data_IF_108480593420
#
_entry.id   IF_108480593420
#
_cell.length_a   1.000
_cell.length_b   1.000
_cell.length_c   1.000
_cell.angle_alpha   90.00
_cell.angle_beta   90.00
_cell.angle_gamma   90.00
#
_symmetry.space_group_name_H-M   'P 1'
#
loop_
_entity.id
_entity.type
_entity.pdbx_description
1 polymer ?
#
# COMPACT_ATOMS: atom_id res chain seq x y z
N UNK A 1 24.71 -0.49 14.02
CA UNK A 1 24.13 -0.90 12.28
C UNK A 1 23.07 -0.90 12.30
N UNK A 2 22.25 -0.06 11.38
CA UNK A 2 21.01 -0.05 10.85
C UNK A 2 20.82 -0.87 9.73
N UNK A 3 20.75 -2.47 9.83
CA UNK A 3 20.80 -3.11 8.57
C UNK A 3 19.52 -2.38 7.86
N UNK A 4 19.65 -1.68 7.02
CA UNK A 4 18.61 -0.82 6.10
C UNK A 4 18.73 -2.16 5.11
N UNK A 5 17.38 -3.61 5.70
CA UNK A 5 16.97 -4.51 4.91
C UNK A 5 16.17 -3.75 3.30
N UNK A 6 16.54 -4.36 2.12
CA UNK A 6 15.83 -4.39 0.86
C UNK A 6 14.65 -4.56 0.93
N UNK A 7 13.94 -3.82 0.21
CA UNK A 7 12.40 -3.79 -0.05
C UNK A 7 12.23 -5.11 -0.22
N UNK A 8 12.80 -6.31 -0.73
CA UNK A 8 12.43 -7.54 -1.45
C UNK A 8 12.46 -8.00 -0.15
N UNK A 9 13.18 -8.07 0.49
CA UNK A 9 14.08 -8.64 1.83
C UNK A 9 12.65 -8.57 2.51
N UNK A 10 11.81 -7.65 2.90
CA UNK A 10 11.09 -6.97 3.67
C UNK A 10 9.73 -7.76 3.59
N UNK A 11 9.53 -7.91 2.19
CA UNK A 11 8.33 -8.37 1.61
C UNK A 11 8.77 -10.17 1.43
N UNK A 12 9.48 -10.69 1.64
CA UNK A 12 9.98 -11.96 1.50
C UNK A 12 9.66 -12.37 3.00
N UNK A 13 10.32 -11.97 3.94
CA UNK A 13 10.24 -12.06 5.27
C UNK A 13 8.51 -12.34 6.07
N UNK A 14 8.08 -11.43 4.81
CA UNK A 14 6.76 -11.40 5.02
C UNK A 14 5.68 -12.50 4.97
N UNK A 15 6.01 -12.96 3.26
CA UNK A 15 5.82 -13.93 2.47
C UNK A 15 6.20 -15.71 3.91
N UNK A 16 6.91 -15.51 4.11
CA UNK A 16 7.60 -16.66 4.83
C UNK A 16 6.75 -16.53 5.90
N UNK A 17 6.57 -15.88 6.83
CA UNK A 17 5.95 -15.55 8.29
C UNK A 17 4.66 -16.16 8.19
N UNK A 18 3.92 -15.53 7.04
CA UNK A 18 2.52 -15.71 6.65
C UNK A 18 2.05 -16.93 6.03
N UNK A 19 3.19 -17.26 5.60
CA UNK A 19 2.84 -19.03 5.34
C UNK A 19 3.27 -19.99 6.48
N UNK A 20 3.95 -19.75 7.14
CA UNK A 20 4.35 -20.22 8.37
C UNK A 20 3.50 -20.47 9.84
N UNK A 21 2.78 -18.68 9.82
CA UNK A 21 2.58 -18.51 11.14
C UNK A 21 0.83 -18.17 10.73
N UNK A 22 0.54 -18.01 9.97
CA UNK A 22 -0.87 -17.40 9.27
C UNK A 22 -1.98 -18.16 8.47
N UNK A 23 -1.25 -18.66 7.78
CA UNK A 23 -1.91 -19.74 6.63
C UNK A 23 -2.66 -21.52 7.64
N UNK A 24 -1.84 -21.62 8.60
CA UNK A 24 -2.14 -22.60 9.39
C UNK A 24 -3.08 -22.21 10.70
N UNK A 25 -3.45 -20.86 10.78
CA UNK A 25 -4.56 -20.92 11.69
C UNK A 25 -6.08 -20.31 10.80
N UNK A 26 -6.12 -20.28 9.71
CA UNK A 26 -6.59 -20.50 9.07
C UNK A 26 -7.58 -21.78 8.19
N UNK A 27 -6.83 -22.99 8.91
CA UNK A 27 -7.14 -24.52 8.61
C UNK A 27 -7.11 -25.54 9.47
N UNK A 28 -7.69 -24.87 10.84
CA UNK A 28 -7.57 -25.33 12.11
C UNK A 28 -8.15 -27.10 12.20
N UNK A 29 -9.25 -27.38 11.70
CA UNK A 29 -9.86 -28.38 12.17
C UNK A 29 -9.85 -29.37 10.71
N UNK A 30 -9.38 -28.66 9.20
CA UNK A 30 -9.20 -30.10 8.52
C UNK A 30 -7.88 -29.27 7.43
N UNK A 31 -6.55 -29.61 7.62
CA UNK A 31 -5.63 -28.81 7.37
C UNK A 31 -5.82 -29.80 5.16
N UNK A 32 -6.10 -30.53 5.27
CA UNK A 32 -6.28 -30.76 3.51
C UNK A 32 -7.74 -30.18 3.06
N UNK A 33 -8.64 -29.90 3.06
CA UNK A 33 -9.59 -29.47 2.97
C UNK A 33 -9.95 -27.84 3.00
N UNK A 34 -9.16 -27.46 3.91
CA UNK A 34 -8.68 -26.25 4.43
C UNK A 34 -7.84 -25.16 3.29
N UNK A 35 -6.48 -26.12 3.18
CA UNK A 35 -5.80 -25.36 1.88
C UNK A 35 -6.48 -25.87 0.31
N UNK A 36 -6.74 -26.77 -0.16
CA UNK A 36 -8.13 -26.79 -1.15
C UNK A 36 -8.60 -25.21 -1.47
N UNK A 37 -9.40 -25.04 -0.39
CA UNK A 37 -9.92 -23.44 -0.01
C UNK A 37 -9.19 -22.16 0.09
N UNK A 38 -8.01 -22.21 0.74
CA UNK A 38 -7.05 -21.20 0.50
C UNK A 38 -6.35 -21.04 -0.94
N UNK A 39 -6.08 -22.39 -1.70
CA UNK A 39 -5.88 -22.06 -3.01
C UNK A 39 -7.16 -21.61 -4.03
N UNK A 40 -7.88 -21.97 -3.61
CA UNK A 40 -9.17 -21.79 -4.65
C UNK A 40 -9.70 -20.03 -4.73
N UNK A 41 -9.52 -19.37 -3.54
CA UNK A 41 -9.40 -18.57 -3.01
C UNK A 41 -7.94 -17.42 -3.26
N UNK A 42 -6.84 -18.25 -3.29
CA UNK A 42 -5.64 -17.49 -3.50
C UNK A 42 -5.09 -17.59 -2.43
N UNK A 43 -5.36 -17.55 -0.65
CA UNK A 43 -4.54 -17.29 -0.09
C UNK A 43 -3.87 -17.83 0.92
N UNK A 44 -3.16 -18.81 0.13
CA UNK A 44 -2.21 -20.09 0.52
C UNK A 44 -1.07 -19.14 0.43
N UNK A 45 -0.61 -17.95 -0.37
CA UNK A 45 0.43 -17.02 -0.49
C UNK A 45 0.29 -15.65 -0.57
N UNK A 46 0.63 -14.92 0.16
CA UNK A 46 0.08 -13.48 0.41
C UNK A 46 0.79 -12.79 -0.88
N UNK A 47 1.54 -12.94 -1.45
CA UNK A 47 2.05 -12.12 -2.88
C UNK A 47 1.80 -12.33 -4.18
N UNK A 48 1.00 -13.82 -3.86
CA UNK A 48 0.47 -14.35 -5.21
C UNK A 48 -0.02 -13.39 -6.44
N UNK A 49 -0.52 -12.53 -5.52
CA UNK A 49 -1.46 -11.66 -6.75
C UNK A 49 -0.32 -10.20 -7.20
N UNK A 50 0.99 -10.03 -6.97
CA UNK A 50 2.16 -9.31 -7.27
C UNK A 50 2.90 -9.80 -8.73
N UNK A 51 2.91 -8.89 -9.23
CA UNK A 51 3.85 -8.92 -10.33
C UNK A 51 4.81 -8.10 -11.07
N UNK A 52 5.95 -8.47 -10.74
CA UNK A 52 6.88 -7.82 -10.83
C UNK A 52 6.42 -6.77 -12.20
N UNK A 53 7.22 -5.38 -12.79
CA UNK A 53 7.04 -4.21 -13.51
C UNK A 53 8.48 -4.31 -14.20
N UNK A 54 8.63 -4.40 -15.76
CA UNK A 54 9.48 -3.66 -16.59
C UNK A 54 9.76 -2.71 -16.35
N UNK A 55 10.84 -2.05 -16.60
CA UNK A 55 11.07 -0.67 -16.25
C UNK A 55 10.39 0.42 -17.18
N UNK A 56 10.20 -0.24 -18.51
CA UNK A 56 9.49 0.54 -19.33
C UNK A 56 8.17 0.80 -18.88
N UNK A 57 7.75 0.08 -17.89
CA UNK A 57 6.17 0.56 -17.41
C UNK A 57 6.17 1.33 -16.64
N UNK A 58 7.21 1.18 -15.78
CA UNK A 58 7.54 2.12 -14.61
C UNK A 58 7.51 3.59 -15.08
N UNK A 59 8.40 4.07 -16.42
CA UNK A 59 9.00 4.76 -16.99
C UNK A 59 7.54 5.63 -17.28
N UNK A 60 6.20 5.18 -17.56
CA UNK A 60 5.34 5.81 -17.66
C UNK A 60 4.53 6.73 -16.56
N UNK A 61 4.85 6.51 -15.53
CA UNK A 61 4.67 7.09 -14.45
C UNK A 61 5.18 8.23 -14.38
N UNK A 62 6.17 8.47 -14.48
CA UNK A 62 7.22 9.94 -14.17
C UNK A 62 7.13 11.07 -15.08
N UNK A 63 6.05 11.09 -16.25
CA UNK A 63 5.47 12.30 -17.15
C UNK A 63 4.47 13.11 -16.17
N UNK A 64 4.09 12.52 -15.07
CA UNK A 64 2.70 12.85 -14.28
C UNK A 64 3.10 12.87 -12.87
N UNK A 65 4.28 11.69 -12.49
CA UNK A 65 4.52 12.05 -11.41
C UNK A 65 5.67 12.52 -10.90
N UNK A 66 6.89 12.96 -12.03
CA UNK A 66 7.93 13.76 -12.22
C UNK A 66 8.89 12.64 -11.47
N UNK A 67 10.10 12.69 -10.66
CA UNK A 67 11.11 11.83 -10.53
C UNK A 67 10.21 10.50 -8.97
N UNK A 68 10.71 9.32 -9.62
CA UNK A 68 10.00 8.17 -8.64
C UNK A 68 10.85 8.03 -7.80
N UNK A 69 10.55 7.86 -6.86
CA UNK A 69 12.01 7.26 -5.02
C UNK A 69 12.32 5.74 -5.56
N UNK A 70 13.59 5.95 -5.54
CA UNK A 70 14.71 4.81 -5.73
C UNK A 70 13.45 3.36 -5.10
N UNK A 71 13.47 3.70 -3.98
CA UNK A 71 12.63 2.90 -2.69
C UNK A 71 11.04 2.06 -3.62
N UNK A 72 10.17 3.37 -4.39
CA UNK A 72 8.99 2.87 -4.93
C UNK A 72 9.61 2.20 -5.99
N UNK A 73 10.35 2.49 -7.20
CA UNK A 73 10.98 1.76 -8.32
C UNK A 73 11.20 -0.08 -7.83
N UNK A 74 12.26 0.42 -6.80
CA UNK A 74 12.42 -1.13 -6.34
C UNK A 74 11.31 -1.67 -6.15
N UNK A 75 10.12 -1.53 -5.36
CA UNK A 75 8.79 -2.21 -4.93
C UNK A 75 8.40 -2.86 -6.46
N UNK A 76 8.38 -2.01 -6.55
CA UNK A 76 7.50 -2.40 -8.85
C UNK A 76 8.07 -3.11 -9.54
N UNK A 77 9.46 -3.30 -9.02
CA UNK A 77 10.45 -4.01 -10.24
C UNK A 77 10.86 -5.34 -9.42
N UNK A 78 10.61 -5.35 -8.02
CA UNK A 78 11.06 -6.64 -7.33
C UNK A 78 10.31 -7.40 -6.71
N UNK A 79 9.30 -6.85 -6.48
CA UNK A 79 7.48 -7.28 -5.31
C UNK A 79 6.52 -7.25 -6.62
N UNK A 80 6.33 -5.97 -7.53
CA UNK A 80 5.69 -5.85 -8.26
C UNK A 80 3.94 -5.13 -7.95
N UNK A 81 3.53 -5.20 -8.68
CA UNK A 81 1.75 -4.67 -8.51
C UNK A 81 1.01 -5.26 -8.65
N UNK A 82 -0.63 -5.49 -8.22
CA UNK A 82 -1.38 -6.18 -7.61
C UNK A 82 -1.99 -6.66 -6.42
N UNK A 83 -2.59 -7.52 -6.47
CA UNK A 83 -3.41 -7.89 -4.85
C UNK A 83 -2.06 -8.41 -3.98
N UNK A 84 -1.96 -8.18 -3.10
CA UNK A 84 -1.13 -8.37 -1.56
C UNK A 84 -2.43 -8.59 -0.58
N UNK A 85 -2.00 -9.81 0.19
CA UNK A 85 -2.79 -9.99 0.99
C UNK A 85 -2.20 -9.72 2.79
N UNK A 86 -2.58 -8.88 3.95
CA UNK A 86 -2.64 -8.56 4.94
C UNK A 86 -3.25 -9.96 6.21
N UNK A 87 -2.18 -10.72 6.45
CA UNK A 87 -3.45 -10.99 7.80
C UNK A 87 -4.08 -10.28 8.95
N UNK A 88 -5.40 -10.84 8.64
CA UNK A 88 -6.55 -10.24 9.67
C UNK A 88 -6.84 -11.40 10.51
N UNK A 89 -7.75 -11.17 11.57
CA UNK A 89 -8.40 -12.09 12.62
C UNK A 89 -9.24 -12.82 11.77
N UNK A 90 -10.14 -12.79 10.80
CA UNK A 90 -10.58 -13.58 10.34
C UNK A 90 -10.13 -14.08 8.73
N UNK A 91 -10.60 -13.19 7.71
CA UNK A 91 -10.07 -13.47 6.56
C UNK A 91 -9.04 -12.40 6.09
N UNK A 92 -8.41 -13.22 5.22
CA UNK A 92 -6.58 -11.84 4.63
C UNK A 92 -7.26 -11.23 4.04
N UNK A 93 -7.19 -9.76 4.12
CA UNK A 93 -7.52 -8.47 4.17
C UNK A 93 -6.68 -8.04 2.70
N UNK A 94 -7.59 -7.62 1.20
CA UNK A 94 -6.92 -7.69 0.38
C UNK A 94 -6.62 -5.90 -0.15
N UNK A 95 -5.06 -5.98 -0.38
CA UNK A 95 -4.65 -4.43 -0.27
C UNK A 95 -3.98 -4.44 -1.83
N UNK A 96 -3.79 -3.73 -2.64
CA UNK A 96 -3.50 -3.39 -3.98
C UNK A 96 -2.39 -2.23 -4.32
N UNK A 97 -1.47 -3.10 -4.51
CA UNK A 97 -0.17 -2.22 -5.30
C UNK A 97 -0.71 -1.98 -6.45
N UNK A 98 -1.11 -0.36 -6.93
CA UNK A 98 -1.46 -0.01 -7.87
C UNK A 98 -0.72 0.03 -8.90
N UNK A 99 -0.64 -0.62 -10.67
CA UNK A 99 -0.90 -0.44 -11.66
C UNK A 99 -0.26 0.69 -12.30
N UNK A 100 1.00 1.13 -13.03
CA UNK A 100 0.77 2.43 -13.61
C UNK A 100 0.08 2.55 -14.30
N UNK A 101 -0.95 1.88 -15.00
CA UNK A 101 -2.51 2.27 -15.72
C UNK A 101 -3.77 2.55 -15.02
N UNK A 102 -3.08 2.06 -13.79
CA UNK A 102 -4.60 2.54 -12.85
C UNK A 102 -4.02 3.80 -12.04
N UNK A 103 -2.93 4.31 -12.35
CA UNK A 103 -2.49 5.39 -11.12
C UNK A 103 -3.67 6.58 -11.72
N UNK A 104 -3.50 6.80 -12.59
CA UNK A 104 -4.39 8.11 -13.26
C UNK A 104 -5.78 7.81 -13.04
N UNK A 105 -6.80 6.82 -12.73
CA UNK A 105 -8.20 6.73 -12.11
C UNK A 105 -7.99 6.70 -11.09
N UNK A 106 -7.06 6.17 -9.93
CA UNK A 106 -6.96 6.11 -8.72
C UNK A 106 -6.55 7.77 -8.05
N UNK A 107 -6.18 7.94 -9.07
CA UNK A 107 -6.00 9.64 -8.72
C UNK A 107 -6.63 10.88 -8.46
N UNK A 108 -7.58 10.50 -9.69
CA UNK A 108 -9.00 11.07 -9.29
C UNK A 108 -9.74 10.54 -8.15
N UNK A 109 -9.70 9.62 -8.07
CA UNK A 109 -10.80 8.74 -6.84
C UNK A 109 -10.07 9.80 -5.25
N UNK A 110 -8.78 9.14 -5.06
CA UNK A 110 -7.97 9.65 -3.89
C UNK A 110 -7.87 11.18 -3.97
N UNK A 111 -8.14 11.94 -4.93
CA UNK A 111 -8.87 13.45 -4.92
C UNK A 111 -9.80 14.02 -4.29
N UNK A 112 -11.34 13.04 -4.85
CA UNK A 112 -12.27 13.18 -4.59
C UNK A 112 -12.35 12.76 -2.56
N UNK A 113 -11.56 12.31 -2.00
CA UNK A 113 -11.36 12.26 -0.71
C UNK A 113 -10.98 13.51 -0.15
N UNK A 114 -10.51 14.70 -0.85
CA UNK A 114 -10.06 15.39 -0.22
C UNK A 114 -11.58 16.87 -0.70
N UNK A 115 -11.47 17.88 0.43
CA UNK A 115 -12.47 18.82 0.04
C UNK A 115 -12.06 19.79 -0.12
N UNK A 116 -13.21 21.04 -0.93
CA UNK A 116 -12.62 21.96 -1.35
C UNK A 116 -11.45 22.66 0.10
N UNK A 117 -11.87 23.01 1.29
CA UNK A 117 -11.31 23.13 2.31
C UNK A 117 -9.48 22.87 2.51
N UNK A 118 -9.87 21.38 2.44
CA UNK A 118 -8.58 20.68 2.30
C UNK A 118 -7.33 21.11 1.33
N UNK A 119 -7.70 21.35 0.11
CA UNK A 119 -7.31 21.64 -1.21
C UNK A 119 -7.06 23.24 -0.53
N UNK A 120 -7.65 24.38 -0.12
CA UNK A 120 -7.17 25.27 0.09
C UNK A 120 -6.52 25.73 1.01
N UNK A 121 -6.78 24.64 2.33
CA UNK A 121 -5.55 25.10 3.80
C UNK A 121 -4.32 23.94 2.97
N UNK A 122 -4.05 23.27 2.02
CA UNK A 122 -3.03 22.83 1.79
C UNK A 122 -2.17 24.00 0.47
N UNK A 123 -3.23 24.41 -0.33
CA UNK A 123 -2.79 25.34 -1.09
C UNK A 123 -1.89 26.59 -0.20
N UNK A 124 -2.44 27.19 0.70
CA UNK A 124 -2.49 28.44 1.87
C UNK A 124 -1.15 28.09 2.74
N UNK A 125 -1.12 26.79 3.32
CA UNK A 125 -0.07 26.68 4.36
C UNK A 125 1.71 26.25 3.01
N UNK A 126 1.68 26.53 1.64
CA UNK A 126 2.29 25.91 0.77
C UNK A 126 3.25 24.26 1.30
N UNK A 127 2.65 23.46 1.99
CA UNK A 127 2.77 22.39 2.63
C UNK A 127 3.16 21.31 1.61
N UNK A 128 2.08 21.33 0.93
CA UNK A 128 1.68 19.92 0.06
C UNK A 128 0.78 20.39 -1.01
N UNK A 129 1.45 20.10 -2.22
CA UNK A 129 1.02 20.29 -3.78
C UNK A 129 0.15 19.02 -3.77
N UNK A 130 -0.92 18.49 -4.03
CA UNK A 130 -1.72 17.63 -3.94
C UNK A 130 -1.77 17.22 -5.24
N UNK A 131 -1.43 17.92 -6.61
CA UNK A 131 -0.94 17.42 -7.72
C UNK A 131 0.13 17.01 -7.75
N UNK A 132 1.11 16.62 -6.98
CA UNK A 132 2.60 16.02 -7.26
C UNK A 132 2.02 14.73 -6.28
N UNK A 133 0.73 14.74 -5.74
CA UNK A 133 0.58 13.23 -5.12
C UNK A 133 0.42 12.15 -6.04
N UNK A 134 0.96 10.79 -5.48
CA UNK A 134 0.94 9.55 -6.31
C UNK A 134 0.16 8.42 -5.67
N UNK A 135 -1.17 8.16 -5.87
CA UNK A 135 -1.15 7.01 -5.29
C UNK A 135 -0.80 5.62 -5.72
N UNK A 136 -0.70 4.71 -4.51
CA UNK A 136 0.88 3.77 -5.38
C UNK A 136 0.08 2.92 -4.24
N UNK A 137 -0.61 2.59 -3.68
CA UNK A 137 -1.99 1.35 -2.48
C UNK A 137 -3.35 1.99 -1.96
N UNK A 138 -4.20 1.05 -2.39
CA UNK A 138 -5.38 0.91 -2.11
C UNK A 138 -6.04 -0.19 -0.86
N UNK A 139 -6.95 -0.43 -0.19
CA UNK A 139 -8.07 -1.26 0.03
C UNK A 139 -8.44 -1.99 -1.22
N UNK A 140 -9.23 -2.40 -0.75
CA UNK A 140 -10.02 -3.53 -1.35
C UNK A 140 -9.71 -3.95 -3.23
N UNK A 141 -10.60 -4.30 -3.40
CA UNK A 141 -10.93 -5.27 -5.14
C UNK A 141 -10.66 -4.35 -6.08
N UNK A 142 -12.01 -3.04 -6.18
CA UNK A 142 -12.15 -2.45 -6.64
C UNK A 142 -12.43 -0.52 -6.35
N UNK A 143 -11.45 0.23 -7.52
CA UNK A 143 -11.26 1.37 -7.00
C UNK A 143 -12.62 2.38 -7.12
N UNK A 144 -13.41 2.34 -6.26
CA UNK A 144 -14.70 3.44 -6.03
C UNK A 144 -15.09 3.19 -4.89
N UNK A 145 -15.20 2.55 -4.44
CA UNK A 145 -15.19 2.13 -2.90
C UNK A 145 -14.16 1.90 -1.33
N UNK A 146 -12.84 2.07 -2.07
CA UNK A 146 -12.29 2.17 -1.22
C UNK A 146 -11.74 3.60 -0.22
N UNK A 147 -11.79 3.09 1.28
CA UNK A 147 -11.84 3.67 2.35
C UNK A 147 -10.59 4.49 2.74
N UNK A 148 -9.64 3.22 2.46
CA UNK A 148 -8.32 4.55 2.44
C UNK A 148 -7.37 4.22 1.41
N UNK A 149 -6.27 5.75 0.81
CA UNK A 149 -5.68 5.52 -0.32
C UNK A 149 -4.01 5.76 0.28
N UNK A 150 -2.82 4.91 0.13
CA UNK A 150 -1.50 5.48 0.12
C UNK A 150 -0.77 6.00 -0.65
N UNK A 151 0.02 7.14 -0.38
CA UNK A 151 0.04 8.29 -1.21
C UNK A 151 1.72 8.23 -1.54
N UNK A 152 2.26 8.74 -2.30
CA UNK A 152 3.71 9.46 -2.16
C UNK A 152 3.63 11.26 -2.81
N UNK A 153 4.34 11.68 -1.62
CA UNK A 153 4.12 13.32 -1.86
C UNK A 153 4.67 13.98 -2.99
N UNK A 154 5.92 13.62 -3.40
CA UNK A 154 6.30 13.58 -4.56
C UNK A 154 6.89 15.47 -4.51
N UNK A 155 7.17 16.16 -3.38
CA UNK A 155 6.89 17.46 -3.94
C UNK A 155 8.26 18.30 -4.07
N UNK A 156 9.38 17.65 -4.01
CA UNK A 156 10.92 17.69 -4.42
C UNK A 156 11.27 16.12 -4.78
N UNK A 157 12.62 16.82 -5.52
CA UNK A 157 13.36 15.32 -6.74
C UNK A 157 13.66 14.43 -5.60
N UNK A 158 13.76 14.61 -3.92
CA UNK A 158 14.01 13.56 -2.73
C UNK A 158 13.07 13.33 -2.25
N UNK A 159 11.97 13.85 -2.65
CA UNK A 159 10.46 13.69 -1.55
C UNK A 159 10.17 12.41 -1.76
N UNK A 160 10.31 11.41 -0.98
CA UNK A 160 9.87 9.88 -0.68
C UNK A 160 8.89 9.63 0.77
N UNK A 161 8.48 10.88 0.74
CA UNK A 161 6.92 10.54 1.92
C UNK A 161 6.10 10.46 1.26
N UNK A 162 5.52 9.51 2.77
CA UNK A 162 4.16 8.69 2.51
C UNK A 162 3.00 9.07 3.05
N UNK A 163 1.84 9.61 2.69
CA UNK A 163 0.60 10.13 3.20
C UNK A 163 -0.61 9.00 3.38
N UNK A 164 -0.96 8.38 4.40
CA UNK A 164 -2.18 7.78 4.29
C UNK A 164 -3.35 8.65 4.30
N UNK A 165 -4.33 8.72 3.53
CA UNK A 165 -5.58 9.29 3.26
C UNK A 165 -6.82 8.08 3.74
N UNK A 166 -7.46 8.73 5.05
CA UNK A 166 -8.61 7.73 4.73
C UNK A 166 -9.95 8.63 4.96
N UNK A 167 -10.97 7.77 4.19
CA UNK A 167 -12.02 8.49 4.39
C UNK A 167 -12.85 7.99 5.62
N UNK A 168 -12.77 9.50 6.34
CA UNK A 168 -13.70 9.38 7.79
C UNK A 168 -14.85 9.11 7.31
N UNK A 169 -15.94 8.21 7.56
CA UNK A 169 -17.00 8.26 7.50
C UNK A 169 -17.72 8.34 8.37
N UNK A 170 -17.54 9.35 9.08
CA UNK A 170 -18.81 9.68 10.47
C UNK A 170 -18.19 11.94 10.34
N UNK A 171 -16.91 12.10 9.80
CA UNK A 171 -16.46 13.52 9.86
C UNK A 171 -16.31 13.93 8.04
N UNK A 172 -15.83 12.77 7.09
CA UNK A 172 -15.80 12.97 6.19
C UNK A 172 -14.42 13.97 5.90
N UNK A 173 -13.57 13.92 6.91
CA UNK A 173 -12.23 14.70 6.59
C UNK A 173 -11.17 13.58 6.12
N UNK A 174 -10.55 13.76 5.09
CA UNK A 174 -9.11 13.08 5.18
C UNK A 174 -8.20 13.15 5.90
N UNK A 175 -7.50 12.19 7.34
CA UNK A 175 -6.76 11.95 8.42
C UNK A 175 -5.40 11.95 7.64
N UNK A 176 -4.66 13.24 7.02
CA UNK A 176 -3.80 12.73 6.53
C UNK A 176 -2.52 12.39 7.38
N UNK A 177 -1.99 11.20 7.54
CA UNK A 177 -0.79 11.11 8.37
C UNK A 177 0.48 10.52 7.74
N UNK A 178 1.49 10.92 8.11
CA UNK A 178 2.59 11.39 7.62
C UNK A 178 4.06 10.51 7.75
N UNK A 179 4.60 9.55 6.91
CA UNK A 179 5.71 8.44 7.58
C UNK A 179 6.92 9.75 6.99
N UNK A 180 7.68 9.21 7.55
CA UNK A 180 9.50 10.51 6.97
C UNK A 180 10.22 9.76 5.70
N UNK A 181 9.53 8.95 4.66
CA UNK A 181 10.33 7.66 3.83
C UNK A 181 9.29 6.86 3.47
N UNK A 182 9.23 6.62 1.71
CA UNK A 182 8.76 5.05 2.04
C UNK A 182 9.48 4.02 2.40
N UNK A 183 10.37 3.58 2.19
CA UNK A 183 11.15 2.54 2.99
C UNK A 183 10.70 2.24 4.56
N UNK A 184 10.55 3.44 5.41
CA UNK A 184 9.93 3.48 6.71
C UNK A 184 8.33 2.78 6.50
N UNK A 185 7.49 3.65 5.66
CA UNK A 185 6.30 3.21 5.65
C UNK A 185 6.44 1.34 5.37
N UNK A 186 7.20 0.97 4.49
CA UNK A 186 7.00 -0.55 3.74
C UNK A 186 7.23 -1.19 4.77
N UNK A 187 8.79 -0.46 6.12
CA UNK A 187 8.92 -2.08 7.38
C UNK A 187 8.04 -1.60 7.74
N UNK A 188 7.55 -0.48 8.42
CA UNK A 188 6.03 -0.64 9.54
C UNK A 188 4.78 -1.60 8.89
N UNK A 189 4.33 -1.07 7.79
CA UNK A 189 3.16 -1.73 7.19
C UNK A 189 3.38 -3.27 7.28
N UNK A 190 4.16 -3.95 6.91
CA UNK A 190 4.67 -5.36 7.08
C UNK A 190 4.89 -5.70 8.53
N UNK A 191 5.14 -4.77 9.50
CA UNK A 191 5.20 -5.23 10.88
C UNK A 191 3.65 -5.36 11.65
N UNK A 192 3.37 -4.58 10.74
CA UNK A 192 1.82 -4.51 11.79
C UNK A 192 0.70 -5.39 11.18
N UNK A 193 1.16 -6.23 9.97
CA UNK A 193 0.34 -7.09 9.08
C UNK A 193 0.94 -8.16 9.88
N UNK A 194 1.86 -8.38 10.61
CA UNK A 194 2.47 -9.65 11.49
C UNK A 194 1.64 -9.49 12.22
N UNK A 195 1.07 -8.45 13.47
CA UNK A 195 0.17 -8.49 14.33
C UNK A 195 -1.48 -9.11 14.44
N UNK A 196 -1.64 -9.11 12.77
CA UNK A 196 -3.56 -9.33 12.32
C UNK A 196 -4.17 -8.33 12.47
N UNK A 197 -3.34 -6.83 12.91
CA UNK A 197 -4.27 -5.46 12.80
C UNK A 197 -4.59 -5.12 11.61
N UNK A 198 -5.82 -5.41 11.36
CA UNK A 198 -6.19 -4.76 9.98
C UNK A 198 -5.66 -3.26 10.01
N UNK A 199 -5.04 -2.94 9.06
CA UNK A 199 -3.93 -1.44 9.15
C UNK A 199 -4.61 -0.61 9.88
N UNK A 200 -3.85 -0.49 11.22
CA UNK A 200 -3.59 0.45 11.58
C UNK A 200 -2.78 0.86 11.46
N UNK A 201 -1.78 1.62 10.65
CA UNK A 201 -0.50 1.75 10.08
C UNK A 201 -0.47 3.16 11.52
N UNK A 202 -1.40 3.34 12.61
CA UNK A 202 -1.66 4.68 13.22
C UNK A 202 -1.11 3.89 14.82
N UNK A 203 -0.84 2.97 14.60
CA UNK A 203 -0.62 2.48 15.99
C UNK A 203 0.93 2.35 16.58
N UNK A 204 1.11 3.50 17.14
CA UNK A 204 2.89 3.78 17.65
C UNK A 204 3.40 4.97 16.71
N UNK A 205 2.77 5.33 15.91
CA UNK A 205 2.77 7.13 15.40
C UNK A 205 2.68 8.43 15.89
#
# INVERSE_FOLDING_TARGET
>A
MKVTSSIKQVFDAYADWYVKKYVPTLIEDDPVEGMKELRANRWDHPLRGLRALEAAAIAKLEPSAGFLPSAYRELLTTVGAGTLLAASDDEPAPFRILRPAAVKKARKAAMACFSDEDKAVAAKKKRLDLSKMLPFMADGEDDEDEAFWVMLTLQTKNDDRVVIVERDHENGRPVGRKTKSFSEFVARWVACAKKREPLNPFDGL
#
